data_IF_055408364516
#
_entry.id   IF_055408364516
#
_cell.length_a   1.000
_cell.length_b   1.000
_cell.length_c   1.000
_cell.angle_alpha   90.00
_cell.angle_beta   90.00
_cell.angle_gamma   90.00
#
_symmetry.space_group_name_H-M   'P 1'
#
loop_
_entity.id
_entity.type
_entity.pdbx_description
1 polymer ?
#
# COMPACT_ATOMS: atom_id res chain seq x y z
N UNK A 1 -10.44 -1.54 -0.62
CA UNK A 1 -11.89 -2.63 -1.70
C UNK A 1 -11.08 -4.09 -1.97
N UNK A 2 -9.63 -4.40 -0.84
CA UNK A 2 -8.94 -5.80 -1.30
C UNK A 2 -9.48 -6.41 -0.06
N UNK A 3 -9.85 -6.34 1.31
CA UNK A 3 -9.91 -6.88 1.92
C UNK A 3 -11.25 -8.33 2.50
N UNK A 4 -11.24 -9.14 1.54
CA UNK A 4 -12.39 -9.99 1.42
C UNK A 4 -12.45 -11.06 2.21
N UNK A 5 -11.13 -11.45 2.65
CA UNK A 5 -10.89 -12.49 3.48
C UNK A 5 -11.15 -11.60 5.15
N UNK A 6 -11.73 -10.98 5.07
CA UNK A 6 -11.64 -10.60 6.56
C UNK A 6 -13.18 -9.83 6.44
N UNK A 7 -13.78 -10.10 5.42
CA UNK A 7 -15.04 -9.35 5.59
C UNK A 7 -16.19 -9.62 6.62
N UNK A 8 -16.63 -8.93 6.96
CA UNK A 8 -17.48 -8.32 8.49
C UNK A 8 -18.53 -9.45 7.91
N UNK A 9 -19.31 -8.56 6.78
CA UNK A 9 -20.78 -8.95 6.25
C UNK A 9 -21.04 -10.17 5.40
N UNK A 10 -19.67 -11.17 5.45
CA UNK A 10 -19.84 -12.51 4.98
C UNK A 10 -19.21 -13.76 5.44
N UNK A 11 -18.02 -13.12 6.26
CA UNK A 11 -17.39 -14.46 7.10
C UNK A 11 -17.14 -13.67 8.11
N UNK A 12 -17.61 -12.86 9.05
CA UNK A 12 -17.87 -12.23 10.71
C UNK A 12 -15.93 -12.40 10.78
N UNK A 13 -15.36 -11.49 10.21
CA UNK A 13 -14.11 -11.08 10.42
C UNK A 13 -12.61 -12.42 10.29
N UNK A 14 -13.82 -13.78 9.13
CA UNK A 14 -12.90 -14.46 8.81
C UNK A 14 -11.67 -14.99 9.61
N UNK A 15 -10.52 -15.11 9.74
CA UNK A 15 -9.55 -16.24 10.50
C UNK A 15 -9.36 -15.01 11.87
N UNK A 16 -9.72 -13.67 11.83
CA UNK A 16 -9.60 -13.07 13.21
C UNK A 16 -11.32 -13.49 14.03
N UNK A 17 -12.21 -14.42 13.65
CA UNK A 17 -13.59 -15.25 14.58
C UNK A 17 -13.24 -15.53 15.62
N UNK A 18 -12.01 -16.59 15.66
CA UNK A 18 -11.94 -17.25 16.80
C UNK A 18 -10.55 -16.92 17.71
N UNK A 19 -10.45 -15.47 17.65
CA UNK A 19 -9.24 -14.55 18.56
C UNK A 19 -9.81 -13.42 19.69
N UNK A 20 -9.59 -13.39 20.69
CA UNK A 20 -10.13 -12.52 21.67
C UNK A 20 -9.36 -11.86 22.23
N UNK A 21 -9.69 -10.86 22.93
CA UNK A 21 -8.99 -10.07 23.54
C UNK A 21 -7.43 -9.74 23.33
N UNK A 22 -6.51 -9.62 24.23
CA UNK A 22 -5.12 -9.31 23.84
C UNK A 22 -5.00 -9.50 22.80
N UNK A 23 -4.74 -11.22 22.22
CA UNK A 23 -4.57 -11.81 20.85
C UNK A 23 -4.99 -11.15 19.77
N UNK A 24 -6.10 -10.77 19.20
CA UNK A 24 -6.80 -9.98 18.35
C UNK A 24 -6.65 -8.62 18.01
N UNK A 25 -6.27 -7.73 19.51
CA UNK A 25 -5.56 -6.37 19.35
C UNK A 25 -4.57 -6.33 18.95
N UNK A 26 -3.37 -7.60 18.59
CA UNK A 26 -2.10 -7.60 17.69
C UNK A 26 -2.76 -7.86 16.08
N UNK A 27 -3.36 -8.92 16.15
CA UNK A 27 -3.98 -9.22 14.27
C UNK A 27 -4.50 -7.80 13.91
N UNK A 28 -4.58 -7.33 15.16
CA UNK A 28 -5.76 -5.29 13.96
C UNK A 28 -4.03 -4.44 14.13
N UNK A 29 -3.54 -4.57 15.26
CA UNK A 29 -2.07 -3.40 15.40
C UNK A 29 -1.38 -4.41 13.74
N UNK A 30 -1.26 -5.26 13.91
CA UNK A 30 -0.18 -5.96 13.12
C UNK A 30 -0.90 -5.39 11.49
N UNK A 31 -2.26 -5.62 11.18
CA UNK A 31 -2.72 -4.74 10.25
C UNK A 31 -2.22 -3.40 9.73
N UNK A 32 -2.60 -2.81 10.95
CA UNK A 32 -2.61 -1.02 10.37
C UNK A 32 -1.05 -0.73 10.30
N UNK A 33 -0.04 -1.41 11.62
CA UNK A 33 1.29 -1.44 10.93
C UNK A 33 1.55 -1.88 9.62
N UNK A 34 0.96 -2.65 9.20
CA UNK A 34 1.27 -3.33 7.75
C UNK A 34 1.01 -2.25 6.88
N UNK A 35 0.28 -1.27 7.05
CA UNK A 35 -0.26 -0.38 6.36
C UNK A 35 0.86 1.08 5.84
N UNK A 36 1.09 1.21 7.63
CA UNK A 36 2.52 1.81 7.72
C UNK A 36 3.76 2.14 6.92
N UNK A 37 4.22 0.47 7.15
CA UNK A 37 5.11 0.03 6.56
C UNK A 37 5.22 0.01 5.38
N UNK A 38 4.15 -0.57 4.36
CA UNK A 38 4.02 -0.82 3.43
C UNK A 38 4.46 1.04 2.60
N UNK A 39 3.42 1.73 3.18
CA UNK A 39 3.80 3.05 2.74
C UNK A 39 4.99 3.59 2.89
N UNK A 40 6.12 3.38 4.09
CA UNK A 40 7.26 3.63 4.24
C UNK A 40 8.27 2.87 2.92
N UNK A 41 8.21 1.95 2.74
CA UNK A 41 8.85 1.38 1.64
C UNK A 41 8.01 1.98 0.36
N UNK A 42 6.61 1.94 -0.33
CA UNK A 42 6.54 3.10 -1.39
C UNK A 42 7.13 4.68 -1.22
N UNK A 43 7.16 5.36 -0.33
CA UNK A 43 7.81 6.25 -0.24
C UNK A 43 9.09 6.23 -0.34
N UNK A 44 10.15 5.35 -0.01
CA UNK A 44 11.59 5.38 -0.62
C UNK A 44 11.54 5.19 -1.67
N UNK A 45 10.84 4.22 -2.76
CA UNK A 45 11.04 3.38 -3.98
C UNK A 45 10.48 4.50 -4.98
N UNK A 46 9.03 5.60 -4.40
CA UNK A 46 8.74 5.77 -5.73
C UNK A 46 8.68 7.36 -4.99
N UNK A 47 8.89 8.06 -4.23
CA UNK A 47 8.54 9.42 -3.59
C UNK A 47 9.86 9.80 -3.11
N UNK A 48 11.04 9.39 -3.74
CA UNK A 48 12.29 9.60 -3.05
C UNK A 48 12.80 10.04 -1.52
N UNK A 49 11.50 8.97 -0.48
CA UNK A 49 12.11 8.80 1.03
C UNK A 49 12.25 9.90 1.22
N UNK A 50 13.46 10.42 1.66
CA UNK A 50 13.88 11.37 2.88
C UNK A 50 13.81 12.45 2.35
N UNK A 51 13.80 12.99 0.86
CA UNK A 51 14.49 14.02 0.07
C UNK A 51 13.60 14.69 0.16
N UNK A 52 13.25 15.97 0.82
CA UNK A 52 12.61 17.31 0.36
C UNK A 52 12.22 17.94 -0.25
N UNK A 53 11.61 18.90 -1.00
CA UNK A 53 11.13 19.45 -2.29
C UNK A 53 11.99 20.45 -2.27
N UNK A 54 13.29 20.98 -3.54
CA UNK A 54 13.77 21.77 -3.28
C UNK A 54 14.11 22.95 -2.76
N UNK A 55 12.71 23.37 -2.56
CA UNK A 55 12.93 24.73 -2.46
C UNK A 55 12.23 25.24 -0.97
N UNK A 56 11.74 23.69 -0.28
CA UNK A 56 11.93 23.81 1.27
C UNK A 56 12.56 22.80 1.84
N UNK A 57 13.35 22.02 1.49
CA UNK A 57 14.16 20.80 1.93
C UNK A 57 15.05 21.33 2.88
N UNK A 58 15.36 22.56 2.89
CA UNK A 58 16.53 23.22 3.34
C UNK A 58 16.04 23.92 4.54
N UNK A 59 14.52 24.25 4.76
CA UNK A 59 14.01 24.72 6.16
C UNK A 59 13.51 23.32 7.08
N UNK A 60 12.50 22.24 6.53
CA UNK A 60 12.22 21.26 7.57
C UNK A 60 13.41 19.85 7.31
N UNK A 61 13.37 19.87 8.86
CA UNK A 61 14.39 18.28 9.14
C UNK A 61 13.80 17.49 7.57
N UNK A 62 14.68 16.83 7.57
CA UNK A 62 14.37 15.23 6.41
C UNK A 62 13.93 14.10 6.96
N UNK A 63 13.39 13.82 8.19
CA UNK A 63 13.19 13.06 8.96
C UNK A 63 11.27 13.64 8.84
N UNK A 64 10.74 14.16 8.75
CA UNK A 64 9.30 15.35 8.60
C UNK A 64 8.78 14.91 7.37
N UNK A 65 10.15 15.17 6.39
CA UNK A 65 9.43 14.69 5.04
C UNK A 65 8.91 13.45 4.50
N UNK A 66 9.71 12.65 5.20
CA UNK A 66 9.53 10.86 4.98
C UNK A 66 8.07 11.01 5.82
N UNK A 67 8.20 10.98 7.19
CA UNK A 67 6.77 10.78 8.02
C UNK A 67 5.94 11.86 7.54
N UNK A 68 5.72 12.70 6.78
CA UNK A 68 4.31 12.78 5.81
C UNK A 68 4.43 12.38 4.63
N UNK A 69 5.54 12.28 3.80
CA UNK A 69 4.96 11.37 2.93
C UNK A 69 3.91 9.98 3.03
N UNK A 70 4.68 9.25 4.87
CA UNK A 70 4.20 7.91 4.63
C UNK A 70 2.61 8.21 5.31
N UNK A 71 2.51 9.39 5.96
CA UNK A 71 0.82 9.31 6.38
C UNK A 71 0.22 9.89 5.12
N UNK A 72 0.61 10.70 4.59
CA UNK A 72 0.16 10.73 3.03
C UNK A 72 -0.44 9.59 2.20
N UNK A 73 0.56 8.87 2.16
CA UNK A 73 0.63 7.29 1.77
C UNK A 73 -0.58 6.44 2.58
N UNK A 74 -0.46 6.16 3.73
CA UNK A 74 -1.16 5.77 4.68
C UNK A 74 -3.07 6.66 5.13
N UNK A 75 -3.08 7.41 4.92
CA UNK A 75 -3.94 8.09 5.00
C UNK A 75 -5.03 7.80 3.38
N UNK A 76 -3.86 7.72 2.28
CA UNK A 76 -4.65 7.63 0.96
C UNK A 76 -5.02 6.22 1.18
N UNK A 77 -4.32 5.12 1.50
CA UNK A 77 -4.56 3.81 1.85
C UNK A 77 -6.46 4.30 2.34
N UNK A 78 -6.25 4.44 3.46
CA UNK A 78 -7.56 4.54 4.43
C UNK A 78 -8.43 4.94 4.00
N UNK A 79 -8.42 6.23 3.37
CA UNK A 79 -9.58 6.74 2.26
C UNK A 79 -10.29 5.83 1.68
N UNK A 80 -9.12 5.45 0.39
CA UNK A 80 -9.63 4.50 -0.60
C UNK A 80 -10.12 3.66 0.12
N UNK A 81 -10.04 2.82 1.05
CA UNK A 81 -10.70 1.66 1.89
C UNK A 81 -12.61 2.34 2.86
N UNK A 82 -12.33 3.21 2.67
CA UNK A 82 -13.16 3.83 3.51
C UNK A 82 -14.52 4.22 2.00
N UNK A 83 -14.02 4.86 0.86
CA UNK A 83 -14.48 5.07 -0.58
C UNK A 83 -15.24 3.98 -1.47
N UNK A 84 -14.25 3.19 -1.68
CA UNK A 84 -15.03 2.12 -2.42
C UNK A 84 -15.27 0.59 -1.81
N UNK A 85 -16.63 0.23 -2.04
CA UNK A 85 -17.17 -1.04 -2.16
C UNK A 85 -16.10 -1.81 -2.13
N UNK A 86 -15.70 -3.34 -1.20
CA UNK A 86 -15.78 -4.37 -1.38
C UNK A 86 -15.41 -5.44 -2.99
N UNK A 87 -14.67 -5.50 -3.55
CA UNK A 87 -14.48 -5.96 -4.56
C UNK A 87 -14.49 -7.77 -4.44
N UNK A 88 -15.20 -8.61 -5.09
CA UNK A 88 -15.48 -9.77 -5.14
C UNK A 88 -14.09 -10.60 -5.54
N UNK A 89 -13.99 -12.03 -4.49
CA UNK A 89 -12.58 -12.34 -4.85
C UNK A 89 -12.28 -12.83 -6.37
N UNK A 90 -12.92 -13.40 -6.84
CA UNK A 90 -12.96 -13.64 -8.56
C UNK A 90 -12.73 -12.73 -9.40
N UNK A 91 -12.82 -11.12 -8.59
CA UNK A 91 -12.48 -10.11 -9.71
C UNK A 91 -11.22 -9.67 -9.14
N UNK A 92 -11.15 -10.04 -8.14
CA UNK A 92 -9.62 -9.42 -7.64
C UNK A 92 -8.73 -10.05 -7.96
N UNK A 93 -8.71 -11.63 -8.12
CA UNK A 93 -8.13 -12.37 -8.66
C UNK A 93 -8.13 -12.30 -10.42
N UNK A 94 -9.02 -11.89 -11.29
CA UNK A 94 -8.56 -11.39 -12.54
C UNK A 94 -8.15 -9.83 -12.65
N UNK A 95 -8.76 -9.15 -11.88
CA UNK A 95 -7.76 -8.38 -12.05
C UNK A 95 -6.27 -8.31 -11.88
N UNK A 96 -5.79 -9.01 -10.67
CA UNK A 96 -4.53 -9.08 -10.19
C UNK A 96 -3.31 -10.44 -11.25
N UNK A 97 -3.95 -11.34 -11.98
CA UNK A 97 -3.36 -11.90 -13.44
C UNK A 97 -3.32 -11.74 -14.46
N UNK A 98 -5.11 -10.82 -14.61
CA UNK A 98 -5.22 -10.83 -16.38
C UNK A 98 -4.51 -9.52 -16.33
N UNK A 99 -4.90 -8.30 -15.45
CA UNK A 99 -3.56 -7.15 -15.55
C UNK A 99 -3.19 -6.34 -15.04
N UNK A 100 -2.64 -6.89 -13.90
CA UNK A 100 -1.84 -6.22 -12.90
C UNK A 100 -0.43 -6.86 -13.47
N UNK A 101 -0.45 -8.30 -13.30
CA UNK A 101 0.81 -9.26 -14.01
C UNK A 101 1.32 -8.56 -15.17
N UNK A 102 0.15 -8.71 -16.18
CA UNK A 102 0.78 -8.23 -17.60
C UNK A 102 1.18 -6.67 -17.85
N UNK A 103 0.61 -6.11 -17.25
CA UNK A 103 1.34 -4.71 -16.98
C UNK A 103 2.72 -4.21 -16.04
N UNK A 104 2.78 -5.31 -15.28
CA UNK A 104 4.16 -5.27 -14.25
C UNK A 104 5.18 -5.59 -15.04
N UNK A 105 4.85 -6.49 -16.11
CA UNK A 105 6.13 -7.34 -17.06
C UNK A 105 6.41 -6.34 -18.28
N UNK A 106 5.45 -5.73 -19.06
CA UNK A 106 5.32 -4.35 -19.70
C UNK A 106 6.26 -3.39 -19.27
N UNK A 107 5.47 -2.73 -17.88
CA UNK A 107 7.05 -1.86 -17.38
C UNK A 107 8.09 -1.89 -17.27
N UNK A 108 8.46 -3.59 -16.38
CA UNK A 108 10.08 -3.98 -16.41
C UNK A 108 10.25 -4.07 -18.00
N UNK A 109 9.51 -4.36 -18.93
CA UNK A 109 10.61 -4.27 -20.28
C UNK A 109 10.58 -2.94 -21.25
N UNK A 110 9.90 -2.29 -20.61
CA UNK A 110 10.12 -0.53 -20.60
C UNK A 110 11.26 -0.27 -20.41
N UNK A 111 10.98 -0.42 -18.75
CA UNK A 111 12.44 0.39 -18.28
C UNK A 111 13.87 -0.60 -18.55
N UNK A 112 13.82 -1.62 -19.13
CA UNK A 112 15.13 -2.30 -19.06
C UNK A 112 15.21 -1.75 -21.30
N UNK A 113 14.70 -1.64 -21.64
CA UNK A 113 14.62 -1.00 -22.86
C UNK A 113 15.23 0.55 -23.24
N UNK A 114 14.05 1.35 -22.52
CA UNK A 114 15.00 2.86 -22.20
C UNK A 114 16.04 2.63 -21.81
N UNK A 115 16.94 1.83 -20.76
CA UNK A 115 18.08 2.10 -20.12
C UNK A 115 19.22 1.78 -21.19
N UNK A 116 18.55 0.44 -22.17
CA UNK A 116 19.61 0.06 -22.61
C UNK A 116 19.65 1.57 -23.96
N UNK A 117 18.67 1.93 -24.01
CA UNK A 117 18.88 3.05 -25.54
C UNK A 117 19.47 4.57 -24.76
N UNK A 118 19.51 4.91 -23.88
CA UNK A 118 19.65 6.11 -23.00
C UNK A 118 21.41 5.77 -22.20
N UNK A 119 21.48 4.84 -22.65
CA UNK A 119 23.60 4.32 -22.47
C UNK A 119 24.29 4.99 -23.51
#
# INVERSE_FOLDING_TARGET
>A
PFDMPVADSEIIFGAYTEYTGLKFAFFLLAEYAGIVAFSAIASVLFLGGYQGIPILGRIIPDWIWMSGKVGALSFFIIWLRATYPRLREDQLQRMAWVVLIPLMLADIMITAFVKVLVR
#
